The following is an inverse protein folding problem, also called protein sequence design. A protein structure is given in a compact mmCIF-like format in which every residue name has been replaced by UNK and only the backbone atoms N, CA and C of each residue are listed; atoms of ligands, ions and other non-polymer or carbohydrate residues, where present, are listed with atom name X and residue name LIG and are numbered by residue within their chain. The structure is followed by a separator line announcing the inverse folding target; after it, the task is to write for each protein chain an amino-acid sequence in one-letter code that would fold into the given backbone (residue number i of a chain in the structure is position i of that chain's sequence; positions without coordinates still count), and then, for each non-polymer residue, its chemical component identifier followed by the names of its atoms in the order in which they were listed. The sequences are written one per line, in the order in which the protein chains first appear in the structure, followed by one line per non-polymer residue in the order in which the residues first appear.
data_IF_228759549276
#
_entry.id   IF_228759549276
#
_cell.length_a   1.000
_cell.length_b   1.000
_cell.length_c   1.000
_cell.angle_alpha   90.00
_cell.angle_beta   90.00
_cell.angle_gamma   90.00
#
_symmetry.space_group_name_H-M   'P 1'
#
loop_
_entity.id
_entity.type
_entity.pdbx_description
1 polymer ?
#
# COMPACT_ATOMS: atom_id res chain seq x y z
N UNK A 1 2.87 8.48 -11.01
CA UNK A 1 2.38 8.12 -11.46
C UNK A 1 1.69 6.94 -10.31
N UNK A 2 1.58 5.93 -10.14
CA UNK A 2 0.87 5.04 -9.10
C UNK A 2 0.77 5.29 -7.98
N UNK A 3 1.83 5.56 -7.36
CA UNK A 3 2.00 6.64 -5.87
C UNK A 3 1.48 7.61 -5.90
N UNK A 4 1.71 8.67 -6.59
CA UNK A 4 0.95 9.90 -7.04
C UNK A 4 -0.36 9.69 -6.79
N UNK A 5 -1.04 9.03 -7.29
CA UNK A 5 -2.28 8.54 -7.39
C UNK A 5 -3.01 8.08 -6.10
N UNK A 6 -2.53 6.84 -5.73
CA UNK A 6 -2.87 6.56 -4.20
C UNK A 6 -2.36 7.79 -3.33
N UNK A 7 -1.81 8.59 -3.45
CA UNK A 7 -1.48 9.70 -2.21
C UNK A 7 -2.71 10.62 -2.49
N UNK A 8 -3.13 11.01 -3.88
CA UNK A 8 -4.43 11.84 -3.81
C UNK A 8 -5.55 11.40 -3.46
N UNK A 9 -5.57 10.08 -4.13
CA UNK A 9 -7.12 9.77 -2.98
C UNK A 9 -6.57 9.53 -1.25
N UNK A 10 -5.89 9.24 -0.68
CA UNK A 10 -5.95 9.17 0.13
C UNK A 10 -6.13 10.78 0.86
N UNK A 11 -5.59 11.84 0.39
CA UNK A 11 -5.54 12.86 0.53
C UNK A 11 -7.19 13.46 0.66
N UNK A 12 -7.86 12.85 -0.63
CA UNK A 12 -9.39 12.85 -0.81
C UNK A 12 -9.92 12.26 0.23
N UNK A 13 -9.99 11.12 1.29
CA UNK A 13 -10.57 10.10 1.95
C UNK A 13 -9.91 10.91 3.19
N UNK A 14 -8.99 11.52 3.35
CA UNK A 14 -9.18 12.45 4.29
C UNK A 14 -9.82 14.05 4.50
N UNK A 15 -10.53 13.87 3.12
CA UNK A 15 -11.31 15.36 3.08
C UNK A 15 -10.75 16.54 2.78
N UNK A 16 -9.19 16.27 2.62
CA UNK A 16 -8.25 18.03 1.72
C UNK A 16 -8.55 18.49 0.75
N UNK A 17 -8.79 17.31 -0.12
CA UNK A 17 -9.02 17.34 -1.81
C UNK A 17 -10.48 16.85 -2.29
N UNK A 18 -11.19 17.43 -3.49
CA UNK A 18 -11.52 16.41 -4.21
C UNK A 18 -10.84 15.96 -5.64
N UNK A 19 -11.17 15.27 -6.34
CA UNK A 19 -10.84 14.92 -7.29
C UNK A 19 -11.59 14.24 -8.53
N UNK A 20 -11.52 14.62 -9.61
CA UNK A 20 -12.13 14.56 -10.70
C UNK A 20 -11.27 13.50 -11.70
N UNK A 21 -11.70 11.84 -11.70
CA UNK A 21 -11.02 11.13 -12.45
C UNK A 21 -11.96 9.99 -12.60
N UNK A 22 -11.93 9.68 -13.90
CA UNK A 22 -12.92 8.16 -14.53
C UNK A 22 -12.15 7.28 -13.76
N UNK A 23 -13.41 6.68 -13.17
CA UNK A 23 -13.07 4.93 -12.86
C UNK A 23 -12.18 3.99 -13.36
N UNK A 24 -10.93 3.85 -13.22
CA UNK A 24 -10.07 3.11 -13.55
C UNK A 24 -8.56 4.22 -14.26
N UNK A 25 -8.87 5.50 -13.91
CA UNK A 25 -7.56 6.11 -14.34
C UNK A 25 -6.97 6.69 -13.56
N UNK A 26 -5.47 6.41 -13.44
CA UNK A 26 -5.05 7.11 -12.57
C UNK A 26 -4.84 8.60 -11.93
N UNK A 27 -5.13 8.65 -10.98
CA UNK A 27 -5.31 10.51 -10.69
C UNK A 27 -3.85 11.25 -10.59
N UNK A 28 -3.91 12.70 -10.86
CA UNK A 28 -2.63 13.41 -11.09
C UNK A 28 -3.55 14.49 -10.17
N UNK A 29 -1.87 15.47 -10.10
CA UNK A 29 -2.13 17.11 -9.34
C UNK A 29 -3.65 17.75 -9.90
N UNK A 30 -3.39 17.68 -11.88
CA UNK A 30 -4.37 17.96 -12.69
C UNK A 30 -6.49 17.70 -12.23
N UNK A 31 -5.99 16.76 -11.74
CA UNK A 31 -7.58 16.17 -11.44
C UNK A 31 -8.00 16.65 -10.12
N UNK A 32 -7.11 17.81 -9.72
CA UNK A 32 -7.88 18.27 -8.03
C UNK A 32 -8.94 19.29 -8.66
N UNK A 33 -10.34 18.67 -8.03
CA UNK A 33 -11.06 19.70 -8.71
C UNK A 33 -11.47 20.67 -7.52
N UNK A 34 -11.34 20.18 -6.04
CA UNK A 34 -11.61 21.42 -4.87
C UNK A 34 -10.45 21.47 -4.16
N UNK A 35 -10.02 22.32 -3.58
CA UNK A 35 -8.41 22.28 -2.97
C UNK A 35 -9.05 23.53 -1.74
N UNK A 36 -10.18 23.32 -0.71
CA UNK A 36 -10.75 24.71 0.01
C UNK A 36 -9.76 25.19 0.60
N UNK A 37 -9.14 24.33 1.46
CA UNK A 37 -7.45 24.93 2.39
C UNK A 37 -6.30 25.55 1.42
N UNK A 38 -6.59 25.27 -0.12
CA UNK A 38 -5.25 25.93 -0.94
C UNK A 38 -4.26 25.25 -0.39
N UNK A 39 -3.58 24.14 -0.50
CA UNK A 39 -2.74 23.25 0.02
C UNK A 39 -1.86 23.70 -1.44
N UNK A 40 -0.51 23.73 -1.13
CA UNK A 40 0.23 23.90 -2.34
C UNK A 40 0.73 22.24 -2.71
N UNK A 41 0.15 21.40 -2.95
CA UNK A 41 0.84 20.11 -3.35
C UNK A 41 1.58 19.90 -4.42
N UNK A 42 2.87 18.65 -3.94
CA UNK A 42 4.06 18.77 -4.61
C UNK A 42 4.60 17.13 -4.60
N UNK A 43 4.62 16.90 -5.84
CA UNK A 43 4.96 15.71 -6.40
C UNK A 43 6.56 15.39 -6.00
N UNK A 44 6.72 14.61 -5.16
CA UNK A 44 8.25 14.23 -5.20
C UNK A 44 8.54 12.77 -5.47
N UNK A 45 9.83 12.03 -5.76
CA UNK A 45 10.35 10.58 -5.46
C UNK A 45 9.90 10.14 -3.86
N UNK A 46 9.33 9.37 -4.53
CA UNK A 46 8.24 8.32 -2.96
C UNK A 46 9.77 8.01 -2.02
N UNK A 47 10.16 7.59 -2.27
CA UNK A 47 11.43 7.28 -1.43
C UNK A 47 12.63 8.55 -0.63
N UNK A 48 11.69 9.53 -1.00
CA UNK A 48 12.32 10.83 -0.43
C UNK A 48 11.48 11.65 0.25
N UNK A 49 9.73 11.17 0.19
CA UNK A 49 9.11 11.66 0.75
C UNK A 49 8.56 12.07 2.18
N UNK A 50 9.57 10.91 2.83
CA UNK A 50 9.84 10.92 4.51
C UNK A 50 11.34 11.56 4.87
N UNK A 51 11.81 11.94 3.84
CA UNK A 51 13.08 12.98 3.81
C UNK A 51 12.94 14.37 3.96
N UNK A 52 11.43 14.81 3.42
CA UNK A 52 10.76 16.10 3.39
C UNK A 52 10.30 16.61 4.67
N UNK A 53 9.90 15.62 5.55
CA UNK A 53 9.06 15.79 6.74
C UNK A 53 9.60 17.32 7.34
N UNK A 54 11.21 17.38 7.48
CA UNK A 54 11.37 19.04 7.78
C UNK A 54 11.46 20.35 7.35
N UNK A 55 10.35 19.86 6.17
CA UNK A 55 10.89 21.10 5.23
C UNK A 55 9.56 21.15 5.14
N UNK A 56 8.69 20.35 5.11
CA UNK A 56 7.33 20.69 4.60
C UNK A 56 6.07 20.74 5.66
N UNK A 57 4.85 20.86 5.53
CA UNK A 57 3.76 20.56 6.78
C UNK A 57 3.22 19.10 6.82
N UNK A 58 3.19 18.50 6.02
CA UNK A 58 3.11 16.96 6.00
C UNK A 58 3.20 16.50 4.88
N UNK A 59 3.23 15.39 4.65
CA UNK A 59 4.07 14.69 3.35
C UNK A 59 3.14 12.70 3.58
N UNK A 60 2.39 12.84 2.21
CA UNK A 60 2.40 11.23 1.97
C UNK A 60 3.51 10.43 1.83
N UNK A 61 3.68 9.44 2.66
CA UNK A 61 4.94 8.60 3.17
C UNK A 61 4.54 7.30 2.70
N UNK A 62 4.85 6.19 1.56
CA UNK A 62 4.67 4.88 1.68
C UNK A 62 5.01 4.10 2.79
N UNK A 63 4.39 3.08 2.95
CA UNK A 63 4.45 2.46 4.80
C UNK A 63 6.30 1.70 4.52
N UNK A 64 6.56 1.29 3.35
CA UNK A 64 7.57 0.74 3.28
C UNK A 64 9.14 1.65 3.33
N UNK A 65 8.90 3.05 2.74
CA UNK A 65 9.92 4.01 2.98
C UNK A 65 9.57 4.85 4.64
N UNK A 66 8.44 4.52 4.78
CA UNK A 66 9.02 4.85 6.25
C UNK A 66 8.79 4.21 7.20
N UNK A 67 8.92 2.83 6.92
CA UNK A 67 9.85 1.88 7.74
C UNK A 67 11.20 1.80 7.28
N UNK A 68 11.54 2.11 5.99
CA UNK A 68 13.16 2.51 6.06
C UNK A 68 13.98 3.76 6.72
N UNK A 69 13.10 5.13 7.10
CA UNK A 69 13.37 6.05 7.17
C UNK A 69 13.68 6.35 8.57
N UNK A 70 12.52 4.96 9.34
CA UNK A 70 12.27 5.10 10.85
C UNK A 70 11.40 6.42 11.61
N UNK A 71 10.23 6.66 10.24
CA UNK A 71 9.31 7.50 10.80
C UNK A 71 8.53 6.92 11.65
N UNK A 72 8.30 8.00 12.89
CA UNK A 72 7.37 7.50 13.96
C UNK A 72 5.66 7.68 13.63
N UNK A 73 5.31 6.62 13.55
CA UNK A 73 4.13 6.30 13.41
C UNK A 73 3.44 6.87 14.34
N UNK A 74 3.17 6.80 15.77
CA UNK A 74 2.29 7.64 16.78
C UNK A 74 2.52 9.21 16.11
N UNK A 75 3.36 10.13 14.86
CA UNK A 75 3.24 11.34 14.54
C UNK A 75 2.27 11.29 13.00
N UNK A 76 1.28 9.81 12.86
CA UNK A 76 0.78 9.84 11.37
C UNK A 76 -0.54 10.41 11.58
N UNK A 77 -0.84 11.53 11.13
CA UNK A 77 -2.28 12.21 11.37
C UNK A 77 -3.73 11.33 10.54
N UNK A 78 -2.93 10.65 9.49
CA UNK A 78 -4.32 10.04 9.09
C UNK A 78 -3.41 8.84 7.85
N UNK A 79 -3.90 8.01 8.29
CA UNK A 79 -3.37 6.38 7.42
C UNK A 79 -4.54 5.64 6.69
N UNK A 80 -4.58 5.09 5.43
CA UNK A 80 -5.49 3.93 4.90
C UNK A 80 -5.47 3.16 5.41
N UNK A 81 -6.56 3.05 5.73
CA UNK A 81 -7.21 1.69 6.40
C UNK A 81 -6.80 0.44 5.63
N UNK A 82 -6.03 -0.91 6.32
CA UNK A 82 -5.73 -1.98 5.75
C UNK A 82 -6.98 -2.32 4.84
N UNK A 83 -6.99 -3.22 3.76
CA UNK A 83 -8.22 -3.91 3.75
C UNK A 83 -7.55 -5.17 2.33
N UNK A 84 -7.74 -6.09 2.68
CA UNK A 84 -7.66 -6.97 1.72
C UNK A 84 -8.52 -6.65 0.49
N UNK A 85 -9.25 -5.83 -0.23
CA UNK A 85 -10.28 -5.50 -1.29
C UNK A 85 -9.41 -4.64 -2.24
N UNK A 86 -8.69 -3.86 -1.50
CA UNK A 86 -7.85 -3.20 -2.50
C UNK A 86 -7.05 -3.51 -3.24
N UNK A 87 -7.93 -3.96 -4.39
CA UNK A 87 -7.23 -4.97 -5.73
C UNK A 87 -6.31 -4.10 -6.71
N UNK A 88 -5.96 -3.01 -6.81
CA UNK A 88 -5.10 -1.97 -7.73
C UNK A 88 -4.05 -2.02 -6.83
N UNK A 89 -3.78 -2.64 -5.46
CA UNK A 89 -2.73 -1.75 -4.82
C UNK A 89 -1.70 -3.74 -4.27
N UNK A 90 -2.51 -4.62 -4.92
CA UNK A 90 -2.20 -5.99 -4.35
C UNK A 90 -0.81 -6.32 -5.23
N UNK A 91 0.11 -6.32 -4.39
CA UNK A 91 1.56 -7.12 -5.24
C UNK A 91 1.12 -8.62 -5.87
N UNK A 92 1.44 -9.35 -6.35
CA UNK A 92 1.10 -10.34 -7.31
C UNK A 92 2.45 -11.47 -7.93
N UNK A 93 2.53 -12.73 -7.45
CA UNK A 93 3.57 -13.11 -7.76
C UNK A 93 3.17 -13.61 -10.06
N UNK A 94 4.00 -12.93 -10.89
CA UNK A 94 3.73 -12.99 -12.29
C UNK A 94 4.01 -14.01 -12.46
N UNK A 95 3.81 -14.66 -13.45
CA UNK A 95 4.41 -15.42 -14.49
C UNK A 95 4.24 -15.94 -15.81
N UNK A 96 4.20 -16.53 -16.82
CA UNK A 96 4.04 -15.88 -18.20
C UNK A 96 3.10 -16.76 -18.09
N UNK A 97 2.27 -17.06 -19.69
CA UNK A 97 0.54 -17.08 -20.00
C UNK A 97 0.73 -18.65 -19.82
N UNK A 98 1.83 -19.91 -20.60
CA UNK A 98 1.34 -21.13 -20.10
C UNK A 98 2.39 -21.41 -19.23
N UNK A 99 3.08 -21.19 -18.14
CA UNK A 99 3.81 -21.21 -16.97
C UNK A 99 3.30 -22.87 -16.99
N UNK A 100 2.03 -23.17 -16.56
CA UNK A 100 1.89 -24.15 -16.05
C UNK A 100 2.42 -25.74 -17.31
N UNK A 101 2.07 -25.04 -18.48
CA UNK A 101 2.53 -26.43 -19.58
C UNK A 101 4.35 -26.03 -19.29
N UNK A 102 4.84 -25.62 -18.43
CA UNK A 102 6.64 -25.14 -18.46
C UNK A 102 7.37 -26.36 -17.95
N UNK A 103 8.28 -27.00 -17.64
CA UNK A 103 9.11 -27.73 -17.25
C UNK A 103 9.66 -27.05 -15.94
N UNK A 104 8.99 -26.03 -15.10
CA UNK A 104 9.03 -25.30 -14.38
C UNK A 104 8.02 -25.13 -13.26
N UNK A 105 6.90 -25.49 -13.84
CA UNK A 105 5.17 -25.79 -13.72
C UNK A 105 5.56 -26.53 -11.82
N UNK A 106 6.20 -27.53 -11.75
CA UNK A 106 5.92 -27.63 -10.14
C UNK A 106 7.15 -26.46 -9.31
N UNK A 107 8.14 -25.97 -9.86
CA UNK A 107 8.89 -25.25 -8.83
C UNK A 107 8.05 -23.66 -8.74
N UNK A 108 7.29 -23.73 -9.44
CA UNK A 108 6.05 -22.08 -9.55
C UNK A 108 5.30 -22.30 -8.80
N UNK A 109 4.76 -23.65 -8.47
CA UNK A 109 3.55 -24.23 -7.71
C UNK A 109 4.32 -24.48 -6.23
N UNK A 110 5.58 -24.66 -6.08
CA UNK A 110 5.52 -24.72 -4.96
C UNK A 110 5.98 -23.74 -4.33
N UNK A 111 6.88 -22.38 -5.08
CA UNK A 111 7.02 -21.26 -4.77
C UNK A 111 5.57 -20.44 -4.16
N UNK A 112 4.88 -20.87 -4.98
CA UNK A 112 3.48 -20.18 -4.38
C UNK A 112 2.55 -20.77 -3.18
N UNK A 113 2.94 -22.20 -2.80
CA UNK A 113 2.85 -22.76 -1.54
C UNK A 113 3.62 -21.93 -0.73
N UNK A 114 4.80 -22.02 -0.88
CA UNK A 114 5.93 -21.50 -0.15
C UNK A 114 5.56 -20.33 0.71
N UNK A 115 4.99 -19.67 -0.38
CA UNK A 115 4.77 -18.12 0.23
C UNK A 115 3.27 -17.83 0.52
N UNK A 116 2.53 -18.46 0.28
CA UNK A 116 0.96 -18.19 0.40
C UNK A 116 0.25 -19.17 1.60
N UNK A 117 0.92 -18.92 2.84
CA UNK A 117 0.81 -19.79 3.93
C UNK A 117 0.49 -18.63 4.98
N UNK A 118 -0.28 -19.70 6.93
CA UNK A 118 -0.23 -18.83 7.51
C UNK A 118 0.70 -18.17 8.37
N UNK A 119 1.72 -19.04 8.06
CA UNK A 119 3.09 -18.24 8.87
C UNK A 119 3.64 -17.30 7.82
N UNK A 120 4.43 -16.98 7.07
CA UNK A 120 4.75 -16.15 6.13
C UNK A 120 3.28 -14.66 6.06
N UNK A 121 1.69 -15.31 6.35
CA UNK A 121 0.65 -13.66 6.30
C UNK A 121 1.15 -13.15 7.87
N UNK A 122 1.14 -14.14 9.01
CA UNK A 122 1.97 -13.19 10.21
C UNK A 122 3.26 -12.92 9.79
N UNK A 123 4.05 -12.91 9.03
CA UNK A 123 5.35 -12.53 9.31
C UNK A 123 4.92 -11.36 8.64
N UNK A 124 4.65 -11.12 7.50
CA UNK A 124 3.83 -9.96 6.59
C UNK A 124 3.15 -9.11 7.53
N UNK A 125 2.21 -9.48 8.00
CA UNK A 125 1.67 -8.30 9.10
C UNK A 125 2.27 -8.02 10.26
N UNK A 126 3.34 -8.55 11.49
CA UNK A 126 3.96 -8.23 11.95
C UNK A 126 5.47 -7.22 11.33
N UNK A 127 5.73 -7.74 10.49
CA UNK A 127 6.70 -7.01 9.70
C UNK A 127 6.59 -5.87 9.28
N UNK A 128 5.48 -5.13 9.08
CA UNK A 128 4.75 -4.34 7.90
C UNK A 128 4.43 -3.22 9.09
N UNK A 129 4.55 -3.27 10.19
CA UNK A 129 4.13 -2.47 10.88
C UNK A 129 2.31 -2.54 11.56
N UNK A 130 1.72 -3.93 11.04
CA UNK A 130 0.99 -4.38 11.25
C UNK A 130 -0.43 -3.57 10.02
N UNK A 131 0.33 -2.64 9.12
CA UNK A 131 -0.42 -2.32 7.83
C UNK A 131 -0.55 -3.18 6.75
N UNK A 132 0.52 -4.05 6.43
CA UNK A 132 0.28 -5.01 5.33
C UNK A 132 -0.67 -6.38 5.24
N UNK A 133 -1.71 -6.67 4.46
CA UNK A 133 -2.28 -7.69 5.00
C UNK A 133 -2.26 -8.72 3.56
N UNK A 134 -2.24 -9.91 3.87
CA UNK A 134 -2.61 -10.82 2.72
C UNK A 134 -3.27 -10.78 2.02
N UNK A 135 -3.40 -11.26 0.61
CA UNK A 135 -4.45 -10.73 -0.29
C UNK A 135 -4.81 -11.85 -1.34
N UNK A 136 -4.15 -13.37 -0.79
CA UNK A 136 -4.59 -14.35 -1.44
C UNK A 136 -5.74 -14.98 -1.02
N UNK A 137 -6.50 -16.09 -1.71
CA UNK A 137 -7.93 -16.95 -1.34
C UNK A 137 -7.40 -17.26 -0.32
N UNK A 138 -8.26 -17.43 1.02
CA UNK A 138 -8.23 -18.41 1.90
C UNK A 138 -6.87 -18.12 2.91
N UNK A 139 -6.27 -16.36 2.84
CA UNK A 139 -6.03 -15.94 3.75
C UNK A 139 -6.46 -15.52 5.07
N UNK A 140 -5.29 -15.62 6.12
CA UNK A 140 -5.94 -15.37 7.36
C UNK A 140 -6.39 -13.60 7.34
N UNK A 141 -7.84 -13.35 7.90
CA UNK A 141 -8.12 -12.19 7.82
C UNK A 141 -7.06 -11.26 9.07
N UNK A 142 -7.45 -9.79 9.20
CA UNK A 142 -6.75 -8.93 9.95
C UNK A 142 -6.79 -9.09 11.29
N UNK A 143 -8.48 -9.61 11.70
CA UNK A 143 -8.54 -9.97 12.93
C UNK A 143 -8.01 -11.36 13.28
N UNK A 144 -7.46 -12.23 12.53
CA UNK A 144 -6.96 -13.51 13.00
C UNK A 144 -5.78 -13.10 13.25
N UNK A 145 -4.93 -11.96 12.81
CA UNK A 145 -3.44 -12.16 12.76
C UNK A 145 -3.39 -11.20 13.74
N UNK A 146 -4.18 -10.37 13.82
CA UNK A 146 -3.94 -9.56 15.29
C UNK A 146 -4.51 -9.73 16.84
N UNK A 147 -5.10 -11.09 16.62
CA UNK A 147 -5.22 -12.35 17.65
C UNK A 147 -3.78 -13.09 17.86
N UNK A 148 -2.70 -12.81 17.02
CA UNK A 148 -1.71 -14.06 16.73
C UNK A 148 -0.62 -13.11 17.40
N UNK A 149 -0.58 -12.18 17.04
CA UNK A 149 0.31 -11.14 17.34
C UNK A 149 0.41 -10.63 19.12
N UNK A 150 -0.69 -10.79 19.65
CA UNK A 150 -0.55 -10.42 21.00
C UNK A 150 -0.10 -11.91 21.88
N UNK A 151 0.51 -13.26 21.14
CA UNK A 151 0.65 -14.15 21.80
C UNK A 151 2.49 -14.21 21.96
#
# INVERSE_FOLDING_TARGET
GTNESRALTLLQTAGLIKLDVKDGELATIKNISENPKKLDIKEIAAEQAAQTLSSVDAAVVNNSYAQQQNVDYDTTLFQEEPSQDLKDWVNIIAANKDWEKSNKADAIKTLIKAYQNDEVAQIIYDASNKVDLPAWKGAPTQDQLKANSKK
#
